data_IF_998619613871
#
_entry.id   IF_998619613871
#
_cell.length_a   1.000
_cell.length_b   1.000
_cell.length_c   1.000
_cell.angle_alpha   90.00
_cell.angle_beta   90.00
_cell.angle_gamma   90.00
#
_symmetry.space_group_name_H-M   'P 1'
#
loop_
_entity.id
_entity.type
_entity.pdbx_description
1 polymer ?
#
# COMPACT_ATOMS: atom_id res chain seq x y z
N UNK A 1 -67.94 19.20 17.18
CA UNK A 1 -67.61 20.76 17.56
C UNK A 1 -67.92 21.77 17.11
N UNK A 2 -68.89 22.92 16.92
CA UNK A 2 -68.34 23.99 15.94
C UNK A 2 -68.02 24.92 16.51
N UNK A 3 -66.64 25.45 16.18
CA UNK A 3 -65.84 26.58 16.83
C UNK A 3 -66.30 27.87 16.22
N UNK A 4 -67.25 28.33 16.90
CA UNK A 4 -67.33 30.28 16.86
C UNK A 4 -66.62 31.04 17.31
N UNK A 5 -65.71 31.31 16.11
CA UNK A 5 -64.56 32.15 16.29
C UNK A 5 -65.32 33.71 16.09
N UNK A 6 -64.90 34.09 17.73
CA UNK A 6 -65.07 35.42 17.62
C UNK A 6 -64.14 36.34 16.88
N UNK A 7 -64.85 37.23 16.15
CA UNK A 7 -64.24 37.92 15.10
C UNK A 7 -63.88 39.17 16.01
N UNK A 8 -62.44 39.75 16.38
CA UNK A 8 -62.39 40.94 17.53
C UNK A 8 -62.65 42.86 16.73
N UNK A 9 -62.92 43.07 17.83
CA UNK A 9 -63.72 44.11 17.44
C UNK A 9 -62.75 45.51 16.70
N UNK A 10 -61.59 45.13 17.07
CA UNK A 10 -60.35 46.29 16.43
C UNK A 10 -60.29 46.29 14.46
N UNK A 11 -60.78 45.90 14.00
CA UNK A 11 -61.24 45.70 12.60
C UNK A 11 -62.01 46.90 12.56
N UNK A 12 -63.40 47.58 13.58
CA UNK A 12 -63.69 49.06 12.85
C UNK A 12 -62.96 49.55 13.11
N UNK A 13 -62.16 50.53 12.26
CA UNK A 13 -61.72 51.80 12.76
C UNK A 13 -62.34 52.98 13.42
N UNK A 14 -61.53 53.49 14.80
CA UNK A 14 -61.71 54.65 15.15
C UNK A 14 -61.59 55.84 14.98
N UNK A 15 -62.30 57.02 14.43
CA UNK A 15 -62.35 58.20 13.94
C UNK A 15 -62.79 59.02 14.75
N UNK A 16 -61.97 60.12 15.54
CA UNK A 16 -61.93 60.68 16.60
C UNK A 16 -62.97 62.08 16.08
N UNK A 17 -63.89 62.57 16.43
CA UNK A 17 -64.35 63.71 16.16
C UNK A 17 -63.73 65.23 16.20
N UNK A 18 -63.94 65.95 14.79
CA UNK A 18 -63.72 67.48 14.78
C UNK A 18 -64.60 68.17 14.77
N UNK A 19 -65.69 68.57 14.84
CA UNK A 19 -66.45 70.04 14.74
C UNK A 19 -67.02 70.26 13.48
N UNK A 20 -68.70 70.48 13.59
CA UNK A 20 -69.67 70.81 13.10
C UNK A 20 -69.63 71.15 11.17
N UNK A 21 -70.64 70.87 10.77
CA UNK A 21 -71.37 71.37 10.09
C UNK A 21 -70.22 71.54 8.49
N UNK A 22 -70.68 70.20 7.75
CA UNK A 22 -70.77 70.16 6.10
C UNK A 22 -70.85 68.75 5.66
N UNK A 23 -71.69 68.24 5.47
CA UNK A 23 -71.88 67.75 3.43
C UNK A 23 -70.32 66.39 3.30
N UNK A 24 -70.70 65.19 3.46
CA UNK A 24 -70.72 64.22 2.38
C UNK A 24 -69.13 63.60 2.72
N UNK A 25 -69.18 62.99 3.82
CA UNK A 25 -68.80 61.25 2.71
C UNK A 25 -68.66 60.50 3.82
N UNK A 26 -69.24 59.67 4.56
CA UNK A 26 -69.34 58.43 5.39
C UNK A 26 -69.83 57.59 4.88
N UNK A 27 -69.19 56.35 4.41
CA UNK A 27 -69.48 55.09 4.27
C UNK A 27 -70.47 54.38 5.08
N UNK A 28 -71.86 54.05 4.17
CA UNK A 28 -72.69 52.81 4.88
C UNK A 28 -72.99 51.79 3.56
N UNK A 29 -71.19 50.44 4.02
CA UNK A 29 -72.00 49.33 3.39
C UNK A 29 -73.04 48.73 4.09
N UNK A 30 -73.77 48.15 2.85
CA UNK A 30 -74.89 47.50 2.84
C UNK A 30 -75.13 46.45 3.48
N UNK A 31 -75.77 46.00 4.67
CA UNK A 31 -75.84 44.80 5.11
C UNK A 31 -75.70 43.42 4.52
N UNK A 32 -76.29 43.12 3.53
CA UNK A 32 -75.05 42.41 2.69
C UNK A 32 -73.59 42.75 1.89
N UNK A 33 -73.30 43.55 2.10
CA UNK A 33 -71.90 43.81 2.04
C UNK A 33 -70.95 43.38 3.12
N UNK A 34 -71.86 43.83 4.12
CA UNK A 34 -71.22 43.29 5.56
C UNK A 34 -71.14 41.66 5.81
N UNK A 35 -72.16 41.09 5.27
CA UNK A 35 -72.06 39.49 5.56
C UNK A 35 -71.31 38.83 4.42
N UNK A 36 -71.08 39.38 3.30
CA UNK A 36 -70.18 39.01 2.54
C UNK A 36 -68.64 39.03 2.89
N UNK A 37 -68.28 40.55 3.19
CA UNK A 37 -67.00 40.69 3.46
C UNK A 37 -66.44 39.55 5.07
N UNK A 38 -67.80 39.37 5.84
CA UNK A 38 -67.58 38.31 7.16
C UNK A 38 -67.19 37.10 6.63
N UNK A 39 -68.04 36.61 5.53
CA UNK A 39 -67.89 35.17 4.84
C UNK A 39 -66.49 34.67 4.65
N UNK A 40 -66.24 36.11 3.52
CA UNK A 40 -64.97 36.38 3.26
C UNK A 40 -63.76 35.94 3.86
N UNK A 41 -63.63 36.77 4.89
CA UNK A 41 -62.53 36.94 5.85
C UNK A 41 -62.96 35.91 6.75
N UNK A 42 -63.73 34.94 6.90
CA UNK A 42 -64.26 33.69 7.71
C UNK A 42 -63.50 32.65 6.91
N UNK A 43 -63.65 32.57 5.12
CA UNK A 43 -62.93 32.14 3.88
C UNK A 43 -61.46 31.89 4.14
N UNK A 44 -60.38 33.01 4.21
CA UNK A 44 -59.43 33.18 4.28
C UNK A 44 -58.87 33.05 5.45
N UNK A 45 -59.46 33.09 6.58
CA UNK A 45 -58.86 32.77 8.01
C UNK A 45 -59.06 31.54 8.10
N UNK A 46 -59.79 30.74 7.78
CA UNK A 46 -59.64 29.20 7.41
C UNK A 46 -58.44 28.26 6.65
N UNK A 47 -58.09 29.33 5.23
CA UNK A 47 -57.42 29.10 4.68
C UNK A 47 -56.32 29.31 5.40
N UNK A 48 -55.83 30.48 5.64
CA UNK A 48 -54.54 30.74 6.61
C UNK A 48 -54.48 29.56 7.66
N UNK A 49 -55.57 29.53 8.74
CA UNK A 49 -55.54 28.10 9.42
C UNK A 49 -55.01 27.18 9.44
N UNK A 50 -55.49 26.74 8.17
CA UNK A 50 -55.09 25.31 6.83
C UNK A 50 -53.95 25.25 6.84
N UNK A 51 -53.15 26.34 6.34
CA UNK A 51 -51.78 26.67 5.32
C UNK A 51 -51.22 26.56 7.20
N UNK A 52 -51.43 26.88 7.98
CA UNK A 52 -50.45 27.05 9.06
C UNK A 52 -50.15 25.55 9.55
N UNK A 53 -51.75 24.39 10.06
CA UNK A 53 -51.56 23.10 9.99
C UNK A 53 -50.81 22.41 9.15
N UNK A 54 -50.84 22.77 7.66
CA UNK A 54 -49.69 22.16 6.54
C UNK A 54 -48.54 22.50 6.95
N UNK A 55 -48.44 23.69 7.08
CA UNK A 55 -47.05 23.89 7.60
C UNK A 55 -46.43 23.71 9.02
N UNK A 56 -47.04 23.46 9.89
CA UNK A 56 -46.53 22.25 11.37
C UNK A 56 -46.68 21.15 10.86
N UNK A 57 -47.85 20.36 10.16
CA UNK A 57 -47.39 19.29 9.54
C UNK A 57 -45.66 19.01 8.51
N UNK A 58 -45.03 19.72 8.09
CA UNK A 58 -44.35 19.68 7.27
C UNK A 58 -42.71 19.90 8.18
N UNK A 59 -42.98 20.55 8.97
CA UNK A 59 -42.04 20.80 10.17
C UNK A 59 -41.83 19.78 10.96
N UNK A 60 -42.99 18.99 11.23
CA UNK A 60 -42.67 17.67 12.60
C UNK A 60 -42.74 16.46 11.72
N UNK A 61 -42.76 16.30 10.09
CA UNK A 61 -42.24 15.10 9.17
C UNK A 61 -40.80 15.49 8.89
N UNK A 62 -40.39 16.67 8.88
CA UNK A 62 -38.96 17.04 8.68
C UNK A 62 -38.24 16.53 9.63
N UNK A 63 -39.03 17.00 11.24
CA UNK A 63 -38.10 16.76 11.99
C UNK A 63 -37.62 15.17 12.29
N UNK A 64 -39.11 14.38 12.31
CA UNK A 64 -39.51 13.13 12.63
C UNK A 64 -38.29 12.49 11.11
N UNK A 65 -38.41 12.76 9.81
CA UNK A 65 -37.14 12.17 9.25
C UNK A 65 -36.11 12.54 9.68
N UNK A 66 -35.52 13.54 10.27
CA UNK A 66 -34.52 13.87 10.60
C UNK A 66 -33.62 12.72 11.40
N UNK A 67 -35.04 12.70 12.48
CA UNK A 67 -34.40 11.93 13.67
C UNK A 67 -34.52 10.23 12.65
N UNK A 68 -35.41 9.64 11.80
CA UNK A 68 -35.08 8.52 11.41
C UNK A 68 -34.47 7.86 11.07
N UNK A 69 -32.91 9.31 9.93
CA UNK A 69 -32.33 8.98 9.10
C UNK A 69 -31.03 9.13 10.64
N UNK A 70 -30.86 9.62 11.94
CA UNK A 70 -30.31 9.24 12.85
C UNK A 70 -30.28 8.16 13.63
N UNK A 71 -31.53 7.90 13.70
CA UNK A 71 -32.02 6.43 14.49
C UNK A 71 -31.27 5.20 13.58
N UNK A 72 -31.35 5.17 12.01
CA UNK A 72 -30.91 4.40 11.20
C UNK A 72 -29.26 3.93 11.16
N UNK A 73 -27.81 5.44 11.57
CA UNK A 73 -27.02 5.68 11.67
C UNK A 73 -26.69 5.06 13.31
N UNK A 74 -27.16 5.25 14.11
CA UNK A 74 -26.93 4.49 14.98
C UNK A 74 -27.50 3.04 15.37
N UNK A 75 -28.05 2.40 15.00
CA UNK A 75 -28.49 0.96 14.90
C UNK A 75 -27.23 0.05 13.69
N UNK A 76 -26.84 1.19 13.10
CA UNK A 76 -25.67 0.57 12.39
C UNK A 76 -24.30 0.12 12.58
N UNK A 77 -24.18 1.84 13.44
CA UNK A 77 -23.17 1.43 14.62
C UNK A 77 -22.64 0.84 15.25
N UNK A 78 -24.19 0.62 16.37
CA UNK A 78 -23.98 -0.46 16.88
C UNK A 78 -24.03 -1.75 16.61
N UNK A 79 -24.34 -2.24 15.36
CA UNK A 79 -24.26 -3.82 14.70
C UNK A 79 -23.01 -3.82 14.45
N UNK A 80 -21.82 -2.51 14.30
CA UNK A 80 -20.70 -2.18 13.83
C UNK A 80 -19.97 -2.89 14.89
N UNK A 81 -19.79 -2.58 15.78
CA UNK A 81 -19.40 -2.14 17.12
C UNK A 81 -19.52 -3.84 18.01
N UNK A 82 -20.74 -4.37 17.55
CA UNK A 82 -21.80 -5.91 17.91
C UNK A 82 -19.95 -7.16 16.69
N UNK A 83 -19.84 -6.58 15.70
CA UNK A 83 -19.27 -7.20 14.75
C UNK A 83 -17.71 -7.38 15.09
N UNK A 84 -16.83 -5.73 15.26
CA UNK A 84 -16.04 -5.55 16.36
C UNK A 84 -15.27 -6.79 17.56
N UNK A 85 -16.50 -6.34 17.94
CA UNK A 85 -16.54 -7.24 19.69
C UNK A 85 -16.08 -8.83 19.36
N UNK A 86 -17.27 -9.23 18.37
CA UNK A 86 -17.27 -10.91 18.06
C UNK A 86 -15.93 -11.34 17.79
N UNK A 87 -15.21 -10.47 16.59
CA UNK A 87 -13.92 -10.70 15.83
C UNK A 87 -13.03 -10.87 16.83
N UNK A 88 -12.67 -9.52 17.71
CA UNK A 88 -11.97 -9.61 18.70
C UNK A 88 -12.22 -10.70 19.98
N UNK A 89 -13.02 -11.57 20.24
CA UNK A 89 -13.13 -12.13 20.88
C UNK A 89 -12.74 -13.39 20.03
N UNK A 90 -12.92 -13.64 18.87
CA UNK A 90 -12.62 -14.67 18.19
C UNK A 90 -10.95 -15.39 18.08
N UNK A 91 -10.47 -13.74 17.83
CA UNK A 91 -8.97 -13.27 17.76
C UNK A 91 -8.06 -14.27 19.11
N UNK A 92 -8.85 -13.68 20.45
CA UNK A 92 -8.13 -14.18 21.33
C UNK A 92 -8.77 -15.77 21.85
N UNK A 93 -9.03 -16.21 20.67
CA UNK A 93 -8.98 -17.45 21.04
C UNK A 93 -7.87 -18.66 20.96
N UNK A 94 -7.69 -19.63 21.85
CA UNK A 94 -6.83 -20.99 21.63
C UNK A 94 -6.99 -21.48 20.19
N UNK A 95 -7.69 -21.87 19.79
CA UNK A 95 -8.16 -22.20 18.76
C UNK A 95 -7.56 -21.95 17.57
N UNK A 96 -6.58 -22.14 16.51
CA UNK A 96 -6.08 -21.27 15.32
C UNK A 96 -7.65 -21.29 14.10
N UNK A 97 -8.90 -22.16 13.99
CA UNK A 97 -9.77 -22.04 13.80
C UNK A 97 -10.99 -21.13 14.04
N UNK A 98 -10.62 -20.70 14.90
CA UNK A 98 -11.66 -19.83 15.46
C UNK A 98 -10.59 -18.35 15.81
N UNK A 99 -9.43 -18.06 15.29
CA UNK A 99 -8.74 -16.99 15.38
C UNK A 99 -8.75 -16.44 13.66
N UNK A 100 -8.84 -17.42 12.99
CA UNK A 100 -9.05 -17.41 11.27
C UNK A 100 -10.40 -17.11 11.06
N UNK A 101 -11.50 -17.62 11.65
CA UNK A 101 -13.19 -16.76 11.80
C UNK A 101 -12.77 -15.46 12.03
N UNK A 102 -12.18 -14.94 13.57
CA UNK A 102 -12.12 -13.59 13.57
C UNK A 102 -11.58 -13.11 12.15
N UNK A 103 -10.04 -13.21 12.08
CA UNK A 103 -9.68 -12.68 10.74
C UNK A 103 -10.68 -12.35 9.80
N UNK A 104 -11.63 -13.43 9.11
CA UNK A 104 -12.36 -13.24 8.03
C UNK A 104 -13.50 -12.40 8.41
N UNK A 105 -13.92 -12.38 9.36
CA UNK A 105 -14.78 -11.51 10.08
C UNK A 105 -14.67 -10.01 9.64
N UNK A 106 -12.99 -9.55 10.68
CA UNK A 106 -12.70 -8.32 10.67
C UNK A 106 -12.39 -7.95 8.94
N UNK A 107 -11.98 -9.21 7.72
CA UNK A 107 -11.65 -9.06 6.32
C UNK A 107 -13.39 -8.04 5.67
N UNK A 108 -14.78 -8.96 6.35
CA UNK A 108 -15.78 -8.70 5.87
C UNK A 108 -16.32 -7.34 6.44
N UNK A 109 -16.20 -7.12 7.43
CA UNK A 109 -16.20 -5.79 8.14
C UNK A 109 -15.43 -4.77 7.23
N UNK A 110 -14.31 -4.62 6.71
CA UNK A 110 -13.75 -3.28 5.81
C UNK A 110 -14.30 -3.15 4.29
N UNK A 111 -14.57 -4.83 4.13
CA UNK A 111 -15.25 -4.61 2.56
C UNK A 111 -16.42 -4.37 2.77
N UNK A 112 -17.42 -4.59 3.98
CA UNK A 112 -19.05 -4.36 4.10
C UNK A 112 -18.82 -2.46 4.48
N UNK A 113 -17.72 -2.04 4.86
CA UNK A 113 -17.90 -0.81 5.17
C UNK A 113 -16.74 0.18 5.39
N UNK A 114 -16.63 1.44 4.06
CA UNK A 114 -15.04 1.46 3.99
C UNK A 114 -14.62 3.15 5.11
N UNK A 115 -16.10 3.39 5.70
CA UNK A 115 -15.15 4.04 6.56
C UNK A 115 -13.97 3.24 8.20
N UNK A 116 -15.05 2.03 8.07
CA UNK A 116 -14.29 1.17 9.45
C UNK A 116 -13.03 0.55 8.82
N UNK A 117 -12.65 0.36 7.56
CA UNK A 117 -11.76 -0.43 6.82
C UNK A 117 -10.42 0.37 7.73
N UNK A 118 -10.06 1.25 7.79
CA UNK A 118 -8.79 1.72 8.48
C UNK A 118 -8.80 1.08 9.74
N UNK A 119 -9.48 1.51 10.69
CA UNK A 119 -9.54 0.62 12.04
C UNK A 119 -9.46 -0.88 11.74
N UNK A 120 -10.29 -1.67 10.99
CA UNK A 120 -10.39 -2.93 10.89
C UNK A 120 -8.59 -3.27 10.45
N UNK A 121 -8.08 -2.56 9.75
CA UNK A 121 -6.56 -2.33 9.17
C UNK A 121 -5.39 -2.19 10.08
N UNK A 122 -5.77 -1.42 10.90
CA UNK A 122 -5.01 -1.09 12.31
C UNK A 122 -4.95 -2.41 13.31
N UNK A 123 -6.35 -2.65 13.59
CA UNK A 123 -6.68 -3.85 14.41
C UNK A 123 -6.15 -5.02 14.02
N UNK A 124 -5.65 -5.50 12.56
CA UNK A 124 -5.28 -6.70 12.13
C UNK A 124 -3.34 -6.26 12.27
N UNK A 125 -2.87 -5.09 12.15
CA UNK A 125 -1.34 -4.81 12.06
C UNK A 125 -1.39 -5.16 14.00
N UNK A 126 -2.39 -4.64 14.56
CA UNK A 126 -1.89 -4.92 16.09
C UNK A 126 -1.67 -6.24 16.38
N UNK A 127 -2.98 -6.90 15.88
CA UNK A 127 -2.80 -8.35 16.15
C UNK A 127 -1.62 -8.92 15.49
N UNK A 128 -1.31 -9.21 14.23
CA UNK A 128 -0.04 -9.40 14.00
C UNK A 128 1.41 -9.29 14.17
N UNK A 129 1.40 -7.99 14.96
CA UNK A 129 2.65 -7.84 15.56
C UNK A 129 2.54 -7.98 17.17
N UNK A 130 1.42 -8.23 17.91
CA UNK A 130 1.20 -8.40 19.42
C UNK A 130 2.00 -10.23 18.89
N UNK A 131 1.31 -10.85 17.91
CA UNK A 131 1.73 -12.44 18.17
C UNK A 131 2.52 -12.92 16.77
N UNK A 132 3.05 -12.04 16.05
CA UNK A 132 4.10 -12.65 15.44
C UNK A 132 5.51 -11.72 15.15
N UNK A 133 5.87 -10.52 16.53
CA UNK A 133 6.97 -10.06 16.14
C UNK A 133 8.02 -10.93 16.84
N UNK A 134 9.73 -11.16 16.15
CA UNK A 134 10.50 -11.65 16.85
C UNK A 134 11.22 -10.98 17.58
N UNK A 135 10.24 -10.51 19.11
CA UNK A 135 10.69 -10.34 20.68
C UNK A 135 10.99 -11.89 21.22
N UNK A 136 11.45 -12.27 21.04
CA UNK A 136 12.34 -13.99 21.66
C UNK A 136 13.54 -13.77 21.42
N UNK A 137 14.21 -13.32 21.51
CA UNK A 137 15.79 -13.16 21.61
C UNK A 137 16.11 -13.17 23.05
N UNK A 138 15.11 -14.66 23.48
CA UNK A 138 15.87 -15.13 24.84
C UNK A 138 17.26 -16.56 24.40
N UNK A 139 18.56 -15.90 24.84
CA UNK A 139 19.49 -16.78 24.30
C UNK A 139 19.40 -18.41 25.09
N UNK A 140 18.50 -18.48 25.67
CA UNK A 140 18.64 -19.36 26.85
C UNK A 140 17.86 -20.71 26.63
N UNK A 141 17.33 -20.98 25.08
CA UNK A 141 16.25 -22.41 25.34
C UNK A 141 17.70 -22.84 24.30
N UNK A 142 17.92 -24.67 24.05
CA UNK A 142 18.62 -24.96 23.01
C UNK A 142 17.54 -25.02 21.57
N UNK A 143 17.84 -24.16 20.58
CA UNK A 143 17.33 -24.50 19.59
C UNK A 143 16.60 -25.99 19.50
N UNK A 144 15.72 -26.14 19.17
CA UNK A 144 15.10 -27.66 18.29
C UNK A 144 15.67 -27.53 16.96
N UNK A 145 17.24 -28.04 16.39
CA UNK A 145 17.49 -27.35 15.04
C UNK A 145 16.23 -28.34 14.47
N UNK A 146 15.64 -27.83 13.74
CA UNK A 146 15.34 -28.35 12.28
C UNK A 146 16.69 -28.54 11.73
N UNK A 147 16.65 -30.16 12.19
CA UNK A 147 18.01 -30.91 10.97
C UNK A 147 17.64 -30.25 9.54
N UNK A 148 18.94 -29.60 9.46
CA UNK A 148 18.96 -29.72 8.12
C UNK A 148 19.44 -30.94 7.65
N UNK A 149 18.32 -31.97 7.14
CA UNK A 149 18.73 -33.06 6.03
C UNK A 149 19.01 -32.77 4.72
N UNK A 150 20.08 -32.31 4.59
CA UNK A 150 20.62 -32.83 3.06
C UNK A 150 19.92 -34.01 2.70
N UNK A 151 18.87 -33.94 2.15
CA UNK A 151 18.46 -35.15 1.28
C UNK A 151 19.44 -34.54 0.16
N UNK A 152 20.10 -35.46 -0.49
CA UNK A 152 20.71 -35.31 -1.83
C UNK A 152 19.97 -35.56 -3.25
N UNK A 153 18.36 -35.33 -3.10
CA UNK A 153 17.53 -35.46 -4.04
C UNK A 153 16.07 -34.84 -3.78
N UNK A 154 16.46 -33.32 -4.24
CA UNK A 154 14.95 -32.67 -4.20
C UNK A 154 14.54 -31.39 -3.18
N UNK A 155 14.42 -30.78 -3.20
CA UNK A 155 13.44 -29.74 -2.28
C UNK A 155 12.18 -30.73 -1.99
N UNK A 156 12.11 -31.13 -0.92
CA UNK A 156 10.95 -31.54 -0.73
C UNK A 156 9.98 -30.74 -0.19
N UNK A 157 9.16 -30.52 -0.87
CA UNK A 157 7.93 -29.84 -0.49
C UNK A 157 6.91 -30.00 0.34
N UNK A 158 7.25 -30.52 1.61
CA UNK A 158 6.69 -31.12 3.05
C UNK A 158 6.33 -29.17 4.04
N UNK A 159 5.53 -28.76 3.14
CA UNK A 159 4.65 -28.17 4.54
C UNK A 159 3.51 -26.94 3.68
N UNK A 160 3.22 -27.02 2.89
CA UNK A 160 2.27 -25.58 1.86
C UNK A 160 0.72 -26.43 2.17
N UNK A 161 0.54 -27.35 3.12
CA UNK A 161 -0.95 -27.54 3.20
C UNK A 161 -1.82 -27.42 4.46
N UNK A 162 -0.93 -26.64 5.80
CA UNK A 162 -2.33 -26.32 6.59
C UNK A 162 -2.35 -24.51 6.29
N UNK A 163 -3.16 -24.01 6.20
CA UNK A 163 -3.01 -22.22 6.42
C UNK A 163 -2.73 -21.80 7.55
N UNK A 164 -1.26 -21.56 7.87
CA UNK A 164 -0.55 -20.70 8.68
C UNK A 164 -1.77 -19.64 9.15
N UNK A 165 -1.97 -19.07 9.99
CA UNK A 165 -2.35 -17.73 11.10
C UNK A 165 -1.31 -17.12 9.95
N UNK A 166 -0.54 -16.75 10.18
CA UNK A 166 0.56 -15.42 9.42
C UNK A 166 -0.09 -15.55 8.01
N UNK A 167 -0.38 -16.95 7.20
CA UNK A 167 -0.37 -16.72 5.58
C UNK A 167 -1.93 -16.39 5.82
N UNK A 168 -2.85 -16.55 6.62
CA UNK A 168 -4.43 -16.39 6.70
C UNK A 168 -4.21 -14.43 6.59
N UNK A 169 -3.71 -14.33 7.52
CA UNK A 169 -2.87 -12.62 7.99
C UNK A 169 -2.93 -11.78 6.45
N UNK A 170 -1.46 -12.17 6.02
CA UNK A 170 -1.38 -11.45 4.68
C UNK A 170 -2.40 -12.31 3.52
N UNK A 171 -3.08 -12.90 3.38
CA UNK A 171 -4.04 -12.78 2.51
C UNK A 171 -5.10 -11.63 2.81
N UNK A 172 -5.78 -11.99 4.35
CA UNK A 172 -6.66 -10.95 4.27
C UNK A 172 -6.16 -9.75 4.50
N UNK A 173 -5.05 -9.06 4.31
CA UNK A 173 -4.43 -8.00 4.45
C UNK A 173 -3.94 -7.19 2.67
N UNK A 174 -3.89 -8.52 1.74
CA UNK A 174 -3.50 -8.08 0.76
C UNK A 174 -5.29 -7.95 -0.23
N UNK A 175 -6.38 -8.55 0.51
CA UNK A 175 -7.76 -8.33 -0.08
C UNK A 175 -8.93 -7.20 0.66
N UNK A 176 -8.46 -6.84 1.49
CA UNK A 176 -8.83 -6.02 2.17
C UNK A 176 -8.36 -4.22 1.33
N UNK A 177 -7.27 -4.47 1.06
CA UNK A 177 -6.32 -3.26 0.90
C UNK A 177 -5.76 -3.25 -0.79
N UNK A 178 -5.97 -2.22 -1.63
CA UNK A 178 -5.67 -2.47 -2.87
C UNK A 178 -4.14 -1.48 -2.70
N UNK A 179 -3.73 -1.08 -2.05
CA UNK A 179 -2.92 0.10 -1.42
C UNK A 179 -2.20 -0.31 0.19
N UNK A 180 -1.42 -1.39 0.03
CA UNK A 180 -0.34 -1.15 1.22
C UNK A 180 0.38 -0.51 1.86
N UNK A 181 0.25 0.53 1.14
CA UNK A 181 1.17 2.32 1.33
C UNK A 181 1.20 1.90 2.93
N UNK A 182 2.62 2.09 3.39
CA UNK A 182 3.38 2.19 4.72
C UNK A 182 2.87 0.89 5.65
N UNK A 183 2.51 -0.46 4.91
CA UNK A 183 2.45 -1.40 5.70
C UNK A 183 3.93 -1.62 6.68
N UNK A 184 3.63 -2.07 7.77
CA UNK A 184 4.47 -2.10 8.94
C UNK A 184 4.58 -3.48 8.80
N UNK A 185 5.43 -4.37 8.68
CA UNK A 185 5.57 -5.68 8.80
C UNK A 185 6.80 -5.84 9.36
N UNK A 186 7.63 -5.21 10.18
CA UNK A 186 9.04 -5.04 10.60
C UNK A 186 9.05 -6.48 11.96
N UNK A 187 10.40 -6.68 11.69
CA UNK A 187 10.72 -7.62 12.73
C UNK A 187 9.90 -9.10 12.44
N UNK A 188 8.84 -9.34 11.63
CA UNK A 188 8.15 -10.50 11.17
C UNK A 188 9.11 -12.00 10.82
N UNK A 189 8.57 -12.91 11.25
CA UNK A 189 8.99 -14.13 10.24
C UNK A 189 8.20 -14.67 9.56
N UNK A 190 8.51 -13.78 8.11
CA UNK A 190 7.88 -13.95 6.85
C UNK A 190 8.47 -15.52 6.50
N UNK A 191 9.50 -15.97 6.69
CA UNK A 191 10.30 -17.26 6.37
C UNK A 191 8.84 -18.28 5.61
N UNK A 192 9.38 -18.47 4.36
CA UNK A 192 8.50 -19.30 2.98
C UNK A 192 7.15 -19.13 2.85
N UNK A 193 7.24 -17.74 3.50
CA UNK A 193 6.03 -17.49 3.09
C UNK A 193 5.45 -16.90 1.86
N UNK A 194 4.19 -16.63 1.37
CA UNK A 194 3.57 -16.77 0.04
C UNK A 194 2.96 -14.90 0.10
N UNK A 195 3.95 -14.57 -0.51
CA UNK A 195 4.12 -12.57 -0.52
C UNK A 195 3.51 -12.35 -2.27
N UNK A 196 3.69 -13.26 -2.85
CA UNK A 196 3.20 -12.80 -4.51
C UNK A 196 1.82 -12.03 -4.94
N UNK A 197 1.84 -11.42 -5.83
CA UNK A 197 0.97 -10.45 -6.44
C UNK A 197 0.47 -9.30 -5.41
N UNK A 198 1.22 -9.57 -4.48
CA UNK A 198 0.62 -8.58 -3.19
C UNK A 198 0.71 -6.80 -3.36
N UNK A 199 0.58 -5.81 -3.39
CA UNK A 199 1.09 -4.07 -3.63
C UNK A 199 1.68 -3.63 -1.91
N UNK A 200 2.59 -3.90 -1.40
CA UNK A 200 3.51 -3.48 -0.33
C UNK A 200 4.34 -2.11 -0.65
N UNK A 201 4.05 -0.90 -1.42
CA UNK A 201 3.90 0.28 -2.00
C UNK A 201 4.75 1.19 -0.97
N UNK A 202 5.83 1.58 -0.56
CA UNK A 202 6.56 2.07 0.57
C UNK A 202 6.25 1.20 1.74
N UNK A 203 6.02 -0.10 2.29
CA UNK A 203 6.01 -0.96 3.08
C UNK A 203 7.00 -1.63 3.76
N UNK A 204 7.14 -1.63 5.04
CA UNK A 204 8.59 -1.52 5.65
C UNK A 204 8.61 -2.97 6.45
N UNK A 205 9.35 -3.64 6.03
CA UNK A 205 10.01 -4.94 5.98
C UNK A 205 11.38 -4.88 6.65
N UNK A 206 12.06 -3.41 7.37
CA UNK A 206 12.78 -3.69 7.70
C UNK A 206 13.21 -5.03 9.20
N UNK A 207 14.48 -5.50 8.98
CA UNK A 207 14.64 -6.81 10.12
C UNK A 207 13.96 -7.50 10.46
N UNK A 208 12.84 -7.68 9.07
CA UNK A 208 12.05 -9.20 9.06
C UNK A 208 12.80 -10.76 7.85
N UNK A 209 12.53 -11.26 8.83
CA UNK A 209 12.97 -12.25 8.11
C UNK A 209 11.97 -12.92 6.46
N UNK A 210 12.54 -12.71 5.42
CA UNK A 210 12.18 -13.48 4.10
C UNK A 210 12.69 -14.40 3.88
N UNK A 211 13.52 -15.26 4.16
CA UNK A 211 14.45 -16.37 3.73
C UNK A 211 13.19 -17.43 3.14
N UNK A 212 13.72 -17.74 1.98
CA UNK A 212 12.82 -18.16 1.07
C UNK A 212 11.14 -18.08 0.61
N UNK A 213 11.15 -16.77 0.96
CA UNK A 213 9.46 -16.57 0.44
C UNK A 213 9.56 -15.91 -1.26
N UNK A 214 8.22 -16.03 -1.21
CA UNK A 214 7.65 -16.20 -2.94
C UNK A 214 7.28 -14.92 -3.22
N UNK A 215 7.67 -13.95 -3.74
CA UNK A 215 7.65 -12.70 -4.09
C UNK A 215 7.09 -12.56 -6.03
N UNK A 216 7.11 -13.19 -6.41
CA UNK A 216 6.35 -13.07 -7.92
C UNK A 216 5.07 -12.37 -7.87
N UNK A 217 5.50 -11.70 -9.01
CA UNK A 217 4.01 -10.50 -9.54
C UNK A 217 3.87 -9.39 -8.66
N UNK A 218 4.50 -9.54 -7.39
CA UNK A 218 4.40 -7.89 -6.20
C UNK A 218 5.02 -6.97 -6.78
N UNK A 219 4.16 -5.50 -6.07
CA UNK A 219 4.88 -4.44 -6.09
C UNK A 219 5.02 -4.06 -4.71
N UNK A 220 6.73 -3.60 -4.53
CA UNK A 220 7.29 -3.69 -3.47
C UNK A 220 8.09 -1.93 -3.87
N UNK A 221 7.60 -1.41 -4.44
CA UNK A 221 8.20 0.25 -5.09
C UNK A 221 8.30 0.94 -3.84
N UNK A 222 9.23 1.40 -3.20
CA UNK A 222 9.97 2.75 -2.09
C UNK A 222 9.72 1.91 -0.71
N UNK A 223 9.54 0.28 -0.90
CA UNK A 223 9.61 -0.09 0.34
C UNK A 223 10.82 -0.23 1.22
N UNK A 224 10.53 -0.56 2.43
CA UNK A 224 12.32 -0.46 3.54
C UNK A 224 12.67 -2.30 3.61
N UNK A 225 13.18 -2.67 3.24
CA UNK A 225 14.33 -4.01 3.53
C UNK A 225 15.39 -4.01 4.52
N UNK A 226 15.30 -2.63 4.66
CA UNK A 226 16.78 -2.57 5.66
C UNK A 226 17.07 -3.42 6.29
N UNK A 227 18.16 -3.91 6.69
CA UNK A 227 19.09 -5.42 7.51
C UNK A 227 17.70 -6.42 7.36
N UNK A 228 16.87 -6.56 6.62
CA UNK A 228 15.88 -7.86 6.20
C UNK A 228 16.66 -9.14 5.74
N UNK A 229 16.26 -9.99 6.61
CA UNK A 229 17.20 -11.67 5.44
C UNK A 229 15.57 -11.86 4.46
N UNK A 230 16.35 -11.86 3.31
CA UNK A 230 15.62 -12.45 1.53
C UNK A 230 16.45 -13.62 1.40
N UNK A 231 17.79 -14.08 1.63
CA UNK A 231 18.43 -15.40 1.59
C UNK A 231 17.64 -16.29 0.94
N UNK A 232 17.61 -16.70 -0.35
CA UNK A 232 16.60 -17.75 -1.15
C UNK A 232 15.25 -17.30 -1.67
N UNK A 233 15.19 -15.76 -1.66
CA UNK A 233 13.85 -15.78 -1.71
C UNK A 233 13.71 -15.50 -3.26
N UNK A 234 12.39 -15.64 -3.92
CA UNK A 234 12.26 -16.31 -5.29
C UNK A 234 11.47 -15.25 -5.90
N UNK A 235 11.53 -14.24 -6.99
CA UNK A 235 10.56 -13.90 -8.10
C UNK A 235 10.29 -14.96 -9.26
N UNK A 236 10.74 -15.52 -9.41
CA UNK A 236 10.55 -16.60 -10.15
C UNK A 236 9.49 -17.55 -10.24
N UNK A 237 8.62 -17.54 -11.35
CA UNK A 237 7.64 -18.56 -11.48
C UNK A 237 7.90 -20.16 -11.57
N UNK A 238 8.79 -20.41 -12.13
CA UNK A 238 9.52 -21.37 -12.58
C UNK A 238 9.99 -22.85 -11.58
N UNK A 239 10.09 -22.27 -10.30
CA UNK A 239 10.85 -23.45 -9.50
C UNK A 239 9.74 -23.90 -8.35
N UNK A 240 8.84 -23.14 -7.72
CA UNK A 240 8.32 -23.60 -6.58
C UNK A 240 6.80 -23.99 -6.65
N UNK A 241 5.96 -23.50 -7.90
CA UNK A 241 4.51 -23.02 -7.94
C UNK A 241 3.98 -24.48 -8.83
N UNK A 242 3.68 -25.51 -7.57
CA UNK A 242 2.34 -26.41 -7.99
C UNK A 242 1.54 -25.21 -8.21
N UNK A 243 0.89 -24.17 -8.16
CA UNK A 243 -0.33 -23.25 -8.34
C UNK A 243 -0.97 -24.01 -9.64
N UNK A 244 -1.90 -24.12 -9.28
CA UNK A 244 -2.75 -25.22 -10.35
C UNK A 244 -2.61 -24.29 -11.78
N UNK A 245 -1.70 -25.31 -12.72
CA UNK A 245 -1.58 -24.46 -13.95
C UNK A 245 -2.16 -23.63 -14.86
N UNK A 246 -3.54 -23.33 -14.15
CA UNK A 246 -4.98 -23.01 -14.83
C UNK A 246 -4.89 -21.81 -15.07
N UNK A 247 -4.33 -21.22 -13.73
CA UNK A 247 -4.58 -19.48 -13.51
C UNK A 247 -3.02 -18.70 -14.11
N UNK A 248 -1.80 -19.64 -13.65
CA UNK A 248 -0.51 -19.24 -14.41
C UNK A 248 -0.85 -18.82 -16.11
N UNK A 249 -1.76 -19.11 -17.05
CA UNK A 249 -1.72 -19.17 -18.63
C UNK A 249 -2.22 -17.94 -18.77
N UNK A 250 -2.64 -16.77 -17.59
CA UNK A 250 -3.71 -15.81 -18.14
C UNK A 250 -2.53 -14.38 -17.42
N UNK A 251 -1.23 -14.66 -17.13
CA UNK A 251 -0.55 -13.40 -16.79
C UNK A 251 0.73 -13.25 -17.45
N UNK A 252 0.44 -12.23 -18.52
CA UNK A 252 1.34 -11.76 -19.59
C UNK A 252 2.87 -12.18 -18.94
N UNK A 253 4.41 -12.31 -19.76
CA UNK A 253 5.42 -12.33 -18.87
C UNK A 253 5.73 -10.78 -17.72
N UNK A 254 5.34 -9.71 -18.79
CA UNK A 254 5.49 -8.47 -18.21
C UNK A 254 4.78 -8.58 -16.96
N UNK A 255 3.47 -8.57 -16.48
CA UNK A 255 2.74 -8.84 -15.79
C UNK A 255 3.14 -9.60 -14.57
N UNK A 256 4.03 -10.27 -14.66
CA UNK A 256 4.54 -11.63 -13.74
C UNK A 256 5.65 -10.96 -13.16
N UNK A 257 6.42 -9.86 -13.38
CA UNK A 257 7.59 -9.11 -12.78
C UNK A 257 7.02 -8.78 -11.18
N UNK A 258 7.86 -9.04 -10.28
CA UNK A 258 8.33 -8.47 -8.93
C UNK A 258 8.75 -7.25 -9.30
N UNK A 259 8.10 -5.99 -8.68
CA UNK A 259 8.70 -4.43 -8.85
C UNK A 259 9.23 -4.26 -7.53
N UNK A 260 10.65 -3.92 -7.53
CA UNK A 260 11.19 -3.19 -6.06
C UNK A 260 11.73 -1.91 -6.60
N UNK A 261 11.36 -1.19 -7.54
CA UNK A 261 11.73 0.28 -7.74
C UNK A 261 11.64 1.31 -6.35
N UNK A 262 13.06 1.61 -6.85
CA UNK A 262 13.46 2.18 -5.45
C UNK A 262 13.01 2.14 -4.24
N UNK A 263 12.82 0.77 -3.94
CA UNK A 263 13.17 -0.17 -2.84
C UNK A 263 14.43 0.00 -2.26
N UNK A 264 14.71 -0.07 -0.69
CA UNK A 264 15.75 0.09 0.19
C UNK A 264 16.23 -1.34 1.14
N UNK A 265 17.20 -2.28 0.12
CA UNK A 265 17.94 -3.29 0.79
C UNK A 265 19.42 -2.90 1.43
N UNK A 266 19.29 -1.46 1.81
CA UNK A 266 20.59 -0.89 2.71
C UNK A 266 21.28 -2.07 4.22
N UNK A 267 22.40 -2.77 3.92
CA UNK A 267 22.49 -3.64 4.95
C UNK A 267 21.81 -5.10 4.95
N UNK A 268 21.08 -5.25 3.85
CA UNK A 268 19.74 -6.68 3.90
C UNK A 268 21.33 -7.79 3.35
N UNK A 269 20.10 -8.98 3.88
CA UNK A 269 20.95 -10.24 3.43
C UNK A 269 19.69 -10.77 1.87
N UNK A 270 20.65 -11.15 0.82
CA UNK A 270 19.88 -11.55 -0.50
C UNK A 270 21.14 -12.68 -1.22
N UNK A 271 21.68 -13.43 -0.45
CA UNK A 271 22.23 -14.65 -0.82
C UNK A 271 21.50 -15.77 -1.34
N UNK A 272 22.01 -15.78 -2.62
CA UNK A 272 21.38 -16.77 -3.44
C UNK A 272 19.65 -17.00 -3.40
N UNK A 273 19.43 -15.01 -3.80
CA UNK A 273 17.83 -14.38 -3.80
C UNK A 273 18.24 -14.76 -5.35
N UNK A 274 17.18 -14.99 -5.98
CA UNK A 274 16.54 -15.36 -7.19
C UNK A 274 15.30 -14.00 -7.70
N UNK A 275 15.95 -13.03 -7.95
CA UNK A 275 15.41 -11.68 -8.59
C UNK A 275 15.07 -11.95 -9.95
N UNK A 276 15.32 -12.85 -10.98
CA UNK A 276 15.40 -13.20 -12.16
C UNK A 276 13.86 -12.24 -13.09
N UNK A 277 14.17 -11.07 -13.64
CA UNK A 277 13.41 -10.48 -14.29
C UNK A 277 12.96 -9.47 -13.68
N UNK A 278 13.17 -9.37 -12.54
CA UNK A 278 12.42 -8.01 -11.62
C UNK A 278 12.82 -6.58 -12.04
N UNK A 279 11.77 -5.65 -11.78
CA UNK A 279 12.38 -4.42 -11.80
C UNK A 279 12.90 -3.56 -10.45
N UNK A 280 14.28 -3.55 -10.50
CA UNK A 280 15.00 -2.81 -9.45
C UNK A 280 15.56 -1.39 -9.06
N UNK A 281 15.02 -0.57 -10.45
CA UNK A 281 15.34 0.89 -11.34
C UNK A 281 15.53 1.78 -9.56
N UNK A 282 16.60 2.14 -9.47
CA UNK A 282 16.99 3.02 -8.30
C UNK A 282 16.65 2.49 -6.90
N UNK A 283 16.98 1.16 -6.73
CA UNK A 283 17.10 0.64 -5.48
C UNK A 283 18.01 0.61 -4.73
N UNK A 284 18.28 0.95 -4.00
CA UNK A 284 19.45 0.48 -2.64
C UNK A 284 20.06 -0.39 -2.28
N UNK A 285 21.11 -0.79 -2.14
CA UNK A 285 21.59 -1.91 -1.83
C UNK A 285 22.97 -2.11 -1.34
N UNK A 286 22.62 -0.46 -0.68
CA UNK A 286 24.68 -0.87 -0.28
C UNK A 286 24.86 -1.21 0.98
N UNK A 287 26.13 -1.84 0.96
CA UNK A 287 26.41 -2.65 2.30
C UNK A 287 25.50 -3.77 1.74
N UNK A 288 24.76 -4.10 1.24
CA UNK A 288 23.91 -5.44 0.88
C UNK A 288 25.01 -6.51 0.68
N UNK A 289 24.45 -7.80 1.17
CA UNK A 289 24.97 -9.14 0.93
C UNK A 289 24.25 -10.08 -0.04
N UNK A 290 24.87 -9.83 -1.17
CA UNK A 290 24.39 -10.61 -2.18
C UNK A 290 24.70 -11.64 -3.37
N UNK A 291 25.49 -12.84 -2.44
CA UNK A 291 26.61 -13.87 -2.83
C UNK A 291 26.03 -14.81 -3.46
N UNK A 292 26.39 -15.48 -4.17
CA UNK A 292 25.69 -16.39 -5.39
C UNK A 292 24.02 -15.62 -6.00
N UNK A 293 23.64 -14.43 -5.58
CA UNK A 293 22.12 -13.78 -6.18
C UNK A 293 21.93 -13.77 -7.09
N UNK A 294 20.52 -14.25 -8.03
CA UNK A 294 20.42 -14.91 -9.48
C UNK A 294 19.23 -12.89 -9.81
N UNK A 295 20.13 -12.34 -10.38
CA UNK A 295 19.77 -10.56 -11.19
C UNK A 295 19.77 -11.01 -12.12
N UNK A 296 19.41 -12.47 -13.27
CA UNK A 296 19.13 -12.57 -14.46
C UNK A 296 18.22 -11.94 -15.04
N UNK A 297 18.39 -10.82 -16.05
CA UNK A 297 17.93 -10.00 -17.07
C UNK A 297 16.93 -8.80 -16.01
N UNK A 298 17.11 -8.57 -14.85
CA UNK A 298 16.46 -7.39 -13.99
C UNK A 298 16.96 -6.35 -14.50
N UNK A 299 15.96 -5.11 -13.82
CA UNK A 299 16.35 -4.11 -14.53
C UNK A 299 16.76 -3.03 -13.69
N UNK A 300 18.27 -2.78 -13.31
CA UNK A 300 18.99 -2.34 -12.11
C UNK A 300 19.65 -1.11 -12.52
N UNK A 301 19.16 -0.08 -13.18
CA UNK A 301 19.23 0.88 -14.17
C UNK A 301 18.96 1.84 -12.62
N UNK A 302 19.83 2.58 -12.45
CA UNK A 302 20.25 3.72 -10.86
C UNK A 302 20.22 2.93 -9.93
N UNK A 303 20.31 1.98 -9.50
CA UNK A 303 20.46 1.14 -8.78
C UNK A 303 22.15 1.55 -7.75
N UNK A 304 22.02 0.90 -6.73
CA UNK A 304 23.37 1.78 -5.55
C UNK A 304 23.64 0.33 -4.69
N UNK A 305 24.70 -0.43 -5.23
CA UNK A 305 25.49 -1.13 -4.53
C UNK A 305 26.35 -0.79 -4.41
N UNK A 306 26.97 -0.17 -3.67
CA UNK A 306 27.93 0.65 -3.00
C UNK A 306 28.15 0.12 -1.52
N UNK A 307 29.38 -0.54 -1.68
CA UNK A 307 30.01 -1.19 -0.66
C UNK A 307 29.57 -2.53 -0.19
N UNK A 308 28.71 -3.17 -1.40
CA UNK A 308 28.03 -4.68 -1.39
C UNK A 308 28.86 -5.63 -1.39
N UNK A 309 29.04 -7.19 -1.07
CA UNK A 309 29.33 -8.05 -1.60
C UNK A 309 28.24 -8.73 -2.59
N UNK A 310 28.16 -8.87 -4.15
CA UNK A 310 27.88 -10.16 -4.85
C UNK A 310 29.53 -10.19 -5.67
N UNK A 311 29.63 -11.02 -4.87
CA UNK A 311 30.43 -12.43 -5.15
C UNK A 311 29.47 -13.30 -5.61
N UNK A 312 30.26 -13.95 -7.28
CA UNK A 312 29.61 -15.55 -7.20
C UNK A 312 27.97 -14.51 -7.76
N UNK A 313 27.80 -13.89 -8.24
CA UNK A 313 26.11 -13.44 -8.27
C UNK A 313 26.09 -13.35 -9.51
N UNK A 314 24.78 -13.17 -10.28
CA UNK A 314 24.71 -13.48 -12.30
C UNK A 314 23.76 -12.93 -12.36
N UNK A 315 24.65 -11.53 -12.73
CA UNK A 315 23.82 -9.90 -12.94
C UNK A 315 23.35 -10.02 -15.20
N UNK A 316 24.16 -11.93 -15.18
CA UNK A 316 23.62 -11.80 -16.91
C UNK A 316 22.12 -11.41 -17.35
N UNK A 317 22.16 -10.64 -18.71
CA UNK A 317 21.30 -9.24 -19.45
C UNK A 317 20.77 -8.41 -18.31
N UNK A 318 21.23 -8.25 -17.53
CA UNK A 318 20.65 -7.17 -16.48
C UNK A 318 20.57 -5.75 -17.01
N UNK A 319 20.23 -4.74 -17.14
CA UNK A 319 20.12 -3.24 -17.28
C UNK A 319 20.92 -3.00 -15.90
N UNK A 320 22.23 -2.43 -16.40
CA UNK A 320 23.24 -1.97 -15.21
C UNK A 320 23.33 -0.62 -15.77
N UNK A 321 23.10 0.28 -16.32
CA UNK A 321 22.89 1.13 -16.87
C UNK A 321 22.70 2.13 -15.67
N UNK A 322 23.92 3.35 -15.91
CA UNK A 322 24.21 4.22 -14.72
C UNK A 322 23.82 3.69 -12.65
N UNK A 323 24.28 2.76 -12.71
CA UNK A 323 24.31 1.52 -11.47
C UNK A 323 25.48 1.95 -10.72
N UNK A 324 25.56 2.08 -9.56
CA UNK A 324 26.65 2.76 -8.31
C UNK A 324 27.59 1.03 -7.80
N UNK A 325 28.51 0.71 -8.03
CA UNK A 325 29.30 -0.64 -7.62
C UNK A 325 30.36 0.21 -6.84
N UNK A 326 30.78 1.01 -6.32
CA UNK A 326 31.31 1.72 -5.56
C UNK A 326 32.40 1.17 -4.24
N UNK A 327 33.30 0.51 -4.38
CA UNK A 327 34.10 -0.37 -3.57
C UNK A 327 32.91 -1.39 -3.26
N UNK A 328 32.31 -2.13 -4.14
CA UNK A 328 31.95 -3.60 -4.17
C UNK A 328 32.57 -4.28 -4.33
N UNK A 329 32.06 -5.39 -4.35
CA UNK A 329 32.79 -6.84 -4.28
C UNK A 329 32.08 -7.32 -5.15
N UNK A 330 32.64 -7.29 -6.72
CA UNK A 330 31.67 -8.70 -7.31
C UNK A 330 33.25 -9.73 -8.11
N UNK A 331 33.91 -10.30 -7.32
CA UNK A 331 34.42 -11.08 -7.71
C UNK A 331 33.69 -12.72 -7.93
N UNK A 332 34.54 -12.84 -8.97
CA UNK A 332 33.52 -14.20 -9.97
C UNK A 332 32.30 -14.07 -10.46
N UNK A 333 31.48 -12.46 -10.23
CA UNK A 333 30.06 -12.12 -10.56
C UNK A 333 30.23 -12.36 -12.25
N UNK A 334 28.74 -12.82 -12.73
CA UNK A 334 28.54 -13.32 -14.09
C UNK A 334 28.27 -12.02 -14.78
N UNK A 335 28.09 -11.29 -15.73
CA UNK A 335 27.97 -10.17 -16.50
C UNK A 335 27.40 -10.20 -17.91
N UNK A 336 27.60 -11.27 -18.23
CA UNK A 336 26.89 -11.88 -20.01
C UNK A 336 26.08 -11.06 -20.79
N UNK A 337 26.23 -10.14 -21.70
CA UNK A 337 25.28 -9.27 -22.08
C UNK A 337 24.84 -8.31 -21.42
N UNK A 338 25.13 -7.82 -19.87
CA UNK A 338 24.71 -6.69 -18.88
C UNK A 338 25.01 -5.71 -19.87
N UNK A 339 23.83 -4.66 -19.98
CA UNK A 339 24.19 -3.09 -20.19
C UNK A 339 24.76 -2.36 -19.11
N UNK A 340 25.73 -2.47 -19.58
CA UNK A 340 27.17 -1.18 -18.25
C UNK A 340 27.08 0.23 -18.99
N UNK A 341 26.43 0.98 -19.62
CA UNK A 341 26.40 2.21 -19.89
C UNK A 341 26.57 3.00 -18.40
N UNK A 342 27.66 3.77 -18.41
CA UNK A 342 27.62 4.86 -17.18
C UNK A 342 27.60 4.04 -15.85
N UNK A 343 27.90 2.52 -15.80
CA UNK A 343 28.09 1.55 -14.32
C UNK A 343 29.34 2.04 -14.00
N UNK A 344 28.95 2.44 -12.74
CA UNK A 344 30.43 2.86 -11.77
C UNK A 344 31.04 2.06 -10.72
N UNK A 345 32.22 0.97 -11.18
CA UNK A 345 32.89 0.31 -10.57
C UNK A 345 34.68 0.84 -10.15
N UNK A 346 34.02 2.56 -9.81
CA UNK A 346 35.24 2.61 -8.94
C UNK A 346 35.42 1.59 -7.45
N UNK A 347 37.13 1.81 -7.64
CA UNK A 347 37.28 0.80 -6.07
C UNK A 347 36.65 -0.56 -6.42
N UNK A 348 36.18 -1.05 -6.97
CA UNK A 348 35.54 -2.11 -7.46
C UNK A 348 36.60 -3.29 -7.40
N UNK A 349 36.00 -4.38 -6.43
CA UNK A 349 36.83 -6.01 -7.15
C UNK A 349 36.00 -6.68 -8.03
N UNK A 350 36.68 -6.76 -9.46
CA UNK A 350 36.00 -7.23 -10.35
C UNK A 350 37.22 -8.48 -10.56
N UNK A 351 37.77 -8.77 -10.13
CA UNK A 351 38.91 -10.20 -9.93
C UNK A 351 37.88 -11.36 -10.64
N UNK A 352 38.31 -11.92 -11.74
CA UNK A 352 37.73 -12.93 -11.82
C UNK A 352 36.12 -13.00 -12.33
N UNK A 353 35.73 -11.59 -12.47
CA UNK A 353 34.07 -11.68 -13.40
C UNK A 353 34.45 -12.13 -14.85
N UNK A 354 33.07 -12.32 -15.17
CA UNK A 354 33.03 -13.47 -16.46
C UNK A 354 31.96 -12.39 -17.09
N UNK A 355 31.97 -12.48 -18.77
CA UNK A 355 31.23 -11.84 -19.66
C UNK A 355 31.23 -10.55 -19.65
N UNK A 356 32.78 -10.00 -19.28
CA UNK A 356 32.66 -8.44 -19.85
C UNK A 356 33.49 -8.42 -21.10
N UNK A 357 33.61 -7.25 -21.54
CA UNK A 357 34.00 -7.18 -23.12
C UNK A 357 34.48 -5.40 -22.60
N UNK A 358 35.47 -5.22 -23.78
CA UNK A 358 36.36 -4.10 -23.89
C UNK A 358 35.30 -3.16 -23.73
N UNK A 359 34.37 -3.16 -24.90
CA UNK A 359 33.27 -2.20 -25.23
C UNK A 359 32.36 -1.66 -23.95
N UNK A 360 31.82 -3.02 -23.43
CA UNK A 360 31.33 -2.51 -22.14
C UNK A 360 32.31 -1.57 -21.30
N UNK A 361 33.18 -2.00 -21.01
CA UNK A 361 34.44 -1.32 -19.78
C UNK A 361 34.52 0.26 -20.27
N UNK A 362 34.36 0.45 -21.48
CA UNK A 362 34.89 1.91 -22.51
C UNK A 362 33.55 2.84 -21.85
N UNK A 363 32.22 2.25 -21.51
CA UNK A 363 31.52 3.11 -21.38
C UNK A 363 30.89 2.88 -19.78
N UNK A 364 31.62 2.16 -19.24
CA UNK A 364 32.13 2.55 -17.11
C UNK A 364 32.34 3.32 -17.14
N UNK A 365 32.64 3.71 -15.24
CA UNK A 365 33.45 4.34 -15.08
C UNK A 365 34.34 3.35 -13.86
N UNK A 366 35.34 3.54 -13.88
CA UNK A 366 36.72 2.84 -12.97
C UNK A 366 37.61 3.69 -12.36
N UNK A 367 37.97 3.25 -12.01
CA UNK A 367 39.00 4.44 -10.66
C UNK A 367 40.39 3.26 -10.75
N UNK A 368 41.66 4.33 -10.39
CA UNK A 368 43.01 3.54 -10.03
C UNK A 368 43.17 1.98 -9.24
N UNK A 369 42.02 2.13 -8.27
CA UNK A 369 41.85 0.85 -7.71
C UNK A 369 40.85 0.07 -7.92
N UNK A 370 40.13 0.12 -8.84
CA UNK A 370 39.65 -1.13 -9.52
C UNK A 370 40.36 -2.06 -9.83
N UNK A 371 39.77 -3.19 -9.39
CA UNK A 371 40.89 -4.31 -9.99
C UNK A 371 39.77 -5.08 -11.08
N UNK A 372 40.54 -4.82 -12.19
CA UNK A 372 40.19 -5.48 -13.14
C UNK A 372 40.83 -6.65 -13.73
N UNK A 373 40.06 -7.75 -14.30
CA UNK A 373 40.04 -9.29 -14.80
C UNK A 373 41.81 -8.90 -15.41
N UNK A 374 42.28 -10.04 -15.36
CA UNK A 374 43.50 -10.12 -16.39
C UNK A 374 43.66 -9.93 -17.80
N UNK A 375 42.66 -10.37 -18.41
CA UNK A 375 42.44 -9.65 -19.86
C UNK A 375 42.85 -8.53 -20.22
N UNK A 376 42.05 -7.42 -19.05
CA UNK A 376 41.97 -6.34 -19.46
C UNK A 376 43.12 -5.09 -18.28
N UNK A 377 43.81 -5.76 -18.20
CA UNK A 377 44.89 -5.02 -17.15
C UNK A 377 45.83 -4.14 -18.22
N UNK A 378 46.23 -5.10 -19.54
CA UNK A 378 47.24 -4.16 -20.29
C UNK A 378 46.39 -2.70 -21.08
N UNK A 379 45.14 -2.76 -20.96
CA UNK A 379 44.51 -1.43 -21.03
C UNK A 379 44.04 -0.62 -20.46
N UNK A 380 44.01 -1.15 -18.96
CA UNK A 380 43.84 -0.08 -17.75
C UNK A 380 44.00 1.66 -18.23
N UNK A 381 45.18 2.25 -18.33
CA UNK A 381 45.31 3.69 -18.50
C UNK A 381 44.10 4.11 -19.67
N UNK A 382 43.63 3.33 -20.67
CA UNK A 382 42.75 3.76 -21.88
C UNK A 382 41.41 3.43 -21.40
N UNK A 383 41.21 3.03 -20.39
CA UNK A 383 39.96 2.40 -19.70
C UNK A 383 39.85 3.48 -18.88
N UNK A 384 40.66 4.18 -18.09
CA UNK A 384 40.74 5.26 -16.97
C UNK A 384 40.51 6.58 -17.60
N UNK A 385 40.87 6.81 -18.98
CA UNK A 385 40.63 8.01 -19.42
C UNK A 385 38.99 8.10 -20.38
N UNK A 386 38.44 6.91 -20.72
CA UNK A 386 37.54 6.65 -20.77
C UNK A 386 36.66 6.77 -19.65
N UNK A 387 36.94 6.69 -18.37
CA UNK A 387 36.17 6.47 -17.71
C UNK A 387 36.04 8.05 -17.02
N UNK A 388 36.89 8.98 -16.64
CA UNK A 388 37.06 10.40 -16.59
C UNK A 388 36.21 11.40 -17.16
N UNK A 389 36.07 10.85 -18.70
CA UNK A 389 34.38 11.95 -19.63
C UNK A 389 33.43 11.11 -19.07
N UNK A 390 32.97 9.62 -18.91
CA UNK A 390 32.02 9.00 -18.53
C UNK A 390 31.65 9.24 -17.25
N UNK A 391 32.24 10.08 -16.24
CA UNK A 391 32.45 10.72 -14.93
C UNK A 391 31.22 11.89 -15.19
N UNK A 392 32.13 12.29 -16.16
CA UNK A 392 31.22 14.06 -16.24
C UNK A 392 30.43 13.85 -16.74
N UNK A 393 29.75 12.55 -17.83
CA UNK A 393 28.77 12.88 -18.37
C UNK A 393 27.80 12.48 -17.62
N UNK A 394 27.85 11.26 -16.89
CA UNK A 394 26.61 10.90 -15.78
C UNK A 394 26.68 12.61 -14.78
N UNK A 395 27.62 12.76 -14.20
CA UNK A 395 27.35 14.05 -13.28
C UNK A 395 26.79 15.09 -13.65
N UNK A 396 27.44 15.45 -15.14
CA UNK A 396 25.90 16.19 -16.12
C UNK A 396 24.69 16.18 -16.70
N UNK A 397 24.37 14.46 -16.64
CA UNK A 397 23.00 14.08 -16.54
C UNK A 397 22.17 13.91 -15.10
N UNK A 398 22.98 13.41 -13.96
CA UNK A 398 22.40 13.78 -13.15
C UNK A 398 21.84 15.12 -12.24
N UNK A 399 22.99 15.96 -13.36
CA UNK A 399 22.54 17.90 -12.54
C UNK A 399 21.31 17.94 -13.31
N UNK A 400 21.30 17.74 -14.50
CA UNK A 400 20.47 18.21 -15.77
C UNK A 400 18.66 17.52 -14.91
N UNK A 401 18.69 16.42 -14.51
CA UNK A 401 17.40 15.42 -13.92
C UNK A 401 17.07 15.97 -12.92
N UNK A 402 18.41 16.23 -11.65
CA UNK A 402 17.27 17.20 -10.57
C UNK A 402 17.47 18.58 -11.11
N UNK A 403 17.86 19.68 -11.82
CA UNK A 403 17.17 21.23 -12.13
C UNK A 403 16.01 21.06 -12.87
N UNK A 404 15.83 20.11 -14.05
CA UNK A 404 14.50 19.74 -14.44
C UNK A 404 13.17 19.66 -13.38
N UNK A 405 13.30 19.04 -12.42
CA UNK A 405 12.01 18.61 -11.39
C UNK A 405 12.13 19.76 -10.42
#
# INVERSE_FOLDING_TARGET
MAVLIFVPKWQAGTFTDSESNNERVINRFTNSERFRMEDEARKTLAQIIGGIFVLIGLIVTFNAYQVSVQKQDLDRDAQMTDRFSKAITHLSDEKLVVRIGGLFELERIAIDSPKDALTTKQLIYAYLHNNFSNSKSDSSKPAKASVVRKNSNGLSIENFQSPSELQTIINVIQSISDDLERLDMRSLDLSDRNLARGKYIYANFSNTDLTGAILFASDFKGADFRKSNLSRASTDIAEHVEIGRSLVTLITPEAARAIFSQADFEDANLTDADLTASICKGAKFRNAILRSAILYKVDLSDADFSNSDATDSNFGQADLSRASFVRANLKGAALERAKLDLANFSDCDLSEVTGLTYDNLKLAIISERTILPAPFEPNRSELLAFSKENAKLLHNQVLNETLGK
#
